data_IF_172775068173
#
_entry.id   IF_172775068173
#
_cell.length_a   1.000
_cell.length_b   1.000
_cell.length_c   1.000
_cell.angle_alpha   90.00
_cell.angle_beta   90.00
_cell.angle_gamma   90.00
#
_symmetry.space_group_name_H-M   'P 1'
#
loop_
_entity.id
_entity.type
_entity.pdbx_description
1 polymer ?
#
# COMPACT_ATOMS: atom_id res chain seq x y z
N UNK A 1 -14.69 -6.47 10.38
CA UNK A 1 -14.52 -4.89 10.18
C UNK A 1 -12.99 -4.62 11.49
N UNK A 2 -12.03 -3.69 10.83
CA UNK A 2 -11.00 -3.09 11.04
C UNK A 2 -11.38 -2.15 12.13
N UNK A 3 -10.81 -2.50 13.31
CA UNK A 3 -10.93 -1.72 14.50
C UNK A 3 -9.68 -0.76 15.08
N UNK A 4 -9.77 0.36 15.18
CA UNK A 4 -8.60 1.49 15.39
C UNK A 4 -7.20 1.26 15.87
N UNK A 5 -7.80 0.17 16.96
CA UNK A 5 -6.68 -0.04 18.37
C UNK A 5 -5.57 -0.98 17.47
N UNK A 6 -6.49 -2.35 16.44
CA UNK A 6 -5.95 -3.15 16.23
C UNK A 6 -5.16 -2.71 14.68
N UNK A 7 -5.77 -1.76 14.40
CA UNK A 7 -5.33 -1.22 12.69
C UNK A 7 -3.48 -0.59 13.46
N UNK A 8 -3.63 0.18 14.34
CA UNK A 8 -2.13 1.08 14.85
C UNK A 8 -1.70 0.16 15.24
N UNK A 9 -1.79 -1.17 16.48
CA UNK A 9 -0.23 -2.16 16.71
C UNK A 9 -0.37 -2.35 15.63
N UNK A 10 -1.33 -3.41 14.69
CA UNK A 10 -0.67 -3.72 13.76
C UNK A 10 0.16 -2.92 12.65
N UNK A 11 0.04 -1.63 12.31
CA UNK A 11 0.75 -1.19 11.88
C UNK A 11 2.13 -0.76 12.30
N UNK A 12 2.29 0.08 13.77
CA UNK A 12 2.98 -0.23 14.63
C UNK A 12 4.38 -1.84 14.21
N UNK A 13 4.21 -2.68 14.66
CA UNK A 13 4.67 -4.14 14.25
C UNK A 13 5.36 -4.24 12.77
N UNK A 14 4.36 -3.86 11.12
CA UNK A 14 4.57 -3.68 10.17
C UNK A 14 6.11 -2.88 9.54
N UNK A 15 5.40 -1.82 10.41
CA UNK A 15 6.34 -1.08 10.26
C UNK A 15 8.11 -0.78 10.55
N UNK A 16 8.08 -1.71 12.04
CA UNK A 16 8.97 -2.28 12.92
C UNK A 16 10.35 -2.98 11.81
N UNK A 17 9.51 -4.10 11.15
CA UNK A 17 10.29 -4.44 9.93
C UNK A 17 10.28 -4.53 9.16
N UNK A 18 9.70 -3.19 8.46
CA UNK A 18 9.17 -2.65 7.04
C UNK A 18 9.24 -1.71 6.84
N UNK A 19 10.62 -0.78 7.57
CA UNK A 19 10.72 0.16 7.98
C UNK A 19 11.26 1.28 6.38
N UNK A 20 11.90 0.22 6.00
CA UNK A 20 12.70 0.70 4.30
C UNK A 20 11.19 0.84 3.24
N UNK A 21 10.83 -0.59 3.35
CA UNK A 21 9.89 -0.86 2.24
C UNK A 21 8.77 0.85 2.31
N UNK A 22 8.30 1.36 3.79
CA UNK A 22 7.89 2.24 3.82
C UNK A 22 8.47 3.81 3.54
N UNK A 23 9.48 3.51 3.68
CA UNK A 23 10.17 4.65 3.72
C UNK A 23 10.32 5.54 1.86
N UNK A 24 10.92 4.37 1.14
CA UNK A 24 10.92 3.62 -0.24
C UNK A 24 9.42 4.58 -1.14
N UNK A 25 8.40 4.18 -0.13
CA UNK A 25 7.17 3.87 -0.77
C UNK A 25 6.56 5.91 -0.66
N UNK A 26 7.16 6.26 0.51
CA UNK A 26 7.15 7.23 0.84
C UNK A 26 7.53 8.38 -0.06
N UNK A 27 8.87 7.90 -0.62
CA UNK A 27 9.51 9.29 -1.44
C UNK A 27 9.24 9.21 -2.62
N UNK A 28 8.36 8.13 -3.38
CA UNK A 28 7.63 8.04 -4.45
C UNK A 28 6.09 8.81 -4.22
N UNK A 29 5.34 8.37 -3.42
CA UNK A 29 4.17 8.81 -3.24
C UNK A 29 3.74 10.00 -2.95
N UNK A 30 4.58 10.19 -1.70
CA UNK A 30 4.00 11.37 -0.77
C UNK A 30 4.99 12.76 -1.36
N UNK A 31 4.22 13.96 -1.54
CA UNK A 31 5.12 15.36 -1.60
C UNK A 31 6.03 15.47 0.02
N UNK A 32 7.09 16.33 -0.06
CA UNK A 32 7.63 16.62 0.95
C UNK A 32 6.72 16.76 2.30
N UNK A 33 6.15 17.79 1.91
CA UNK A 33 4.78 17.94 3.05
C UNK A 33 3.98 16.63 3.45
N UNK A 34 3.43 15.80 2.78
CA UNK A 34 3.20 14.58 3.18
C UNK A 34 3.53 13.81 3.89
N UNK A 35 5.08 13.89 3.73
CA UNK A 35 6.33 12.78 4.71
C UNK A 35 6.34 13.57 5.73
N UNK A 36 5.93 15.07 5.79
CA UNK A 36 5.97 15.74 7.21
C UNK A 36 4.79 15.47 8.20
N UNK A 37 3.89 14.96 8.14
CA UNK A 37 2.52 15.15 8.18
C UNK A 37 2.69 13.29 8.99
N UNK A 38 2.05 13.59 10.51
CA UNK A 38 2.35 12.31 11.50
C UNK A 38 1.82 11.11 11.76
N UNK A 39 0.32 11.15 10.33
CA UNK A 39 0.08 9.72 10.28
C UNK A 39 0.27 9.85 8.51
N UNK A 40 1.66 9.85 8.24
CA UNK A 40 1.73 9.71 7.05
C UNK A 40 2.01 8.34 6.51
N UNK A 41 2.46 6.98 7.59
CA UNK A 41 2.32 5.73 7.48
C UNK A 41 1.26 5.22 6.90
N UNK A 42 -0.18 5.39 7.96
CA UNK A 42 -1.40 5.40 7.79
C UNK A 42 -1.78 5.63 6.24
N UNK A 43 -1.50 6.36 5.35
CA UNK A 43 -1.50 6.97 4.04
C UNK A 43 -1.19 5.94 3.12
N UNK A 44 0.40 5.36 3.53
CA UNK A 44 1.11 4.33 2.95
C UNK A 44 0.48 3.00 2.55
N UNK A 45 0.08 2.62 4.34
CA UNK A 45 -0.71 1.43 4.52
C UNK A 45 -1.88 1.64 3.75
N UNK A 46 -2.71 2.59 3.41
CA UNK A 46 -4.27 2.70 2.92
C UNK A 46 -3.78 2.67 1.64
N UNK A 47 -2.70 3.34 0.82
CA UNK A 47 -2.60 2.82 -0.27
C UNK A 47 -1.75 1.53 -0.58
N UNK A 48 -1.60 0.54 0.04
CA UNK A 48 -0.98 -0.34 -0.13
C UNK A 48 -2.61 -1.51 -0.02
N UNK A 49 -3.20 -0.96 1.22
CA UNK A 49 -4.46 -2.37 0.79
C UNK A 49 -5.30 -1.78 -0.31
N UNK A 50 -5.37 -1.08 -0.91
CA UNK A 50 -5.85 -0.75 -2.39
C UNK A 50 -5.27 -1.40 -3.49
N UNK A 51 -3.67 -0.86 -3.30
CA UNK A 51 -3.21 -2.33 -4.26
C UNK A 51 -3.39 -3.50 -4.26
N UNK A 52 -3.13 -4.08 -2.90
CA UNK A 52 -4.03 -5.70 -2.35
C UNK A 52 -5.06 -5.72 -2.94
N UNK A 53 -6.26 -4.73 -2.75
CA UNK A 53 -7.62 -5.32 -3.08
C UNK A 53 -7.47 -5.09 -4.91
N UNK A 54 -6.81 -4.49 -5.02
CA UNK A 54 -6.83 -4.44 -6.97
C UNK A 54 -6.52 -5.37 -7.44
N UNK A 55 -5.37 -5.66 -6.92
CA UNK A 55 -4.77 -6.85 -7.96
C UNK A 55 -5.61 -8.38 -7.40
N UNK A 56 -6.52 -8.39 -6.84
CA UNK A 56 -7.60 -9.58 -6.60
C UNK A 56 -8.23 -9.38 -7.69
N UNK A 57 -8.81 -8.34 -8.33
CA UNK A 57 -9.51 -8.08 -9.68
C UNK A 57 -8.34 -8.09 -10.85
N UNK A 58 -6.99 -7.89 -11.11
CA UNK A 58 -6.48 -8.11 -11.90
C UNK A 58 -6.06 -8.97 -12.05
N UNK A 59 -6.06 -10.79 -10.94
CA UNK A 59 -5.99 -11.78 -11.23
C UNK A 59 -6.62 -12.21 -11.13
N UNK A 60 -8.11 -12.05 -11.69
CA UNK A 60 -9.57 -13.09 -11.77
C UNK A 60 -9.89 -13.14 -10.60
N UNK A 61 -9.80 -13.11 -9.33
CA UNK A 61 -9.82 -13.50 -8.10
C UNK A 61 -11.43 -12.71 -7.69
N UNK A 62 -11.96 -11.25 -7.93
CA UNK A 62 -13.00 -10.51 -7.92
C UNK A 62 -13.36 -9.91 -8.99
N UNK A 63 -14.47 -9.90 -9.34
CA UNK A 63 -14.90 -9.14 -10.03
C UNK A 63 -14.94 -7.72 -10.55
N UNK A 64 -14.32 -7.14 -11.34
CA UNK A 64 -14.01 -4.96 -11.70
C UNK A 64 -15.45 -4.83 -11.09
N UNK A 65 -15.38 -3.60 -10.13
CA UNK A 65 -16.39 -3.01 -10.18
C UNK A 65 -16.28 -1.62 -11.21
N UNK A 66 -17.35 -0.53 -11.68
CA UNK A 66 -17.39 0.68 -12.48
C UNK A 66 -16.46 1.37 -12.74
N UNK A 67 -15.39 1.25 -11.16
CA UNK A 67 -14.60 2.41 -10.86
C UNK A 67 -13.03 1.65 -10.74
N UNK A 68 -12.77 0.42 -11.10
CA UNK A 68 -12.09 -0.46 -10.74
C UNK A 68 -11.01 0.29 -11.90
N UNK A 69 -11.31 0.71 -13.15
CA UNK A 69 -10.18 0.76 -14.38
C UNK A 69 -9.53 1.77 -13.67
N UNK A 70 -10.60 3.08 -13.28
CA UNK A 70 -9.37 4.70 -12.58
C UNK A 70 -8.93 3.85 -11.50
N UNK A 71 -9.11 3.51 -10.58
CA UNK A 71 -8.52 2.93 -9.58
C UNK A 71 -7.16 2.42 -9.99
N UNK A 72 -7.42 1.53 -10.59
CA UNK A 72 -6.69 0.89 -11.55
C UNK A 72 -5.08 2.02 -11.87
N UNK A 73 -5.41 2.97 -13.03
CA UNK A 73 -5.01 3.87 -13.73
C UNK A 73 -4.64 5.08 -12.57
N UNK A 74 -5.11 5.16 -11.40
CA UNK A 74 -4.44 6.04 -10.52
C UNK A 74 -3.51 5.31 -9.35
N UNK A 75 -3.23 3.94 -9.17
CA UNK A 75 -2.57 3.52 -8.36
C UNK A 75 -0.88 3.22 -9.21
N UNK A 76 -1.40 2.93 -10.75
CA UNK A 76 -0.16 2.93 -11.46
C UNK A 76 0.97 4.23 -12.01
N UNK A 77 -0.46 5.43 -11.85
CA UNK A 77 0.44 6.40 -12.16
C UNK A 77 1.13 6.99 -11.14
N UNK A 78 0.61 6.66 -9.93
CA UNK A 78 1.44 6.97 -8.64
C UNK A 78 2.31 6.66 -8.35
N UNK A 79 2.53 4.89 -8.67
CA UNK A 79 4.07 4.35 -8.31
C UNK A 79 4.72 4.59 -9.71
N UNK A 80 4.17 4.63 -11.06
CA UNK A 80 5.19 5.26 -12.22
C UNK A 80 5.29 6.16 -12.17
N UNK A 81 5.28 7.16 -11.07
CA UNK A 81 5.63 8.70 -11.16
C UNK A 81 6.88 8.84 -11.05
N UNK A 82 8.44 9.26 -12.35
CA UNK A 82 9.64 9.27 -11.77
C UNK A 82 9.84 8.08 -12.35
N UNK A 83 9.83 6.87 -12.50
CA UNK A 83 10.41 5.71 -13.00
C UNK A 83 10.31 5.56 -14.09
N UNK A 84 11.88 5.39 -14.48
CA UNK A 84 12.41 5.27 -15.89
C UNK A 84 12.42 4.22 -16.52
N UNK A 85 11.87 2.96 -15.70
CA UNK A 85 11.75 1.42 -16.55
C UNK A 85 10.55 0.77 -15.55
N UNK A 86 10.10 -0.10 -16.35
CA UNK A 86 8.43 -1.16 -15.75
C UNK A 86 9.57 -2.02 -14.96
N UNK A 87 10.91 -2.41 -14.29
CA UNK A 87 11.28 -2.92 -13.36
C UNK A 87 10.70 -2.28 -11.86
N UNK A 88 11.06 -1.12 -12.03
CA UNK A 88 10.85 -0.07 -10.51
C UNK A 88 9.71 0.33 -10.63
N UNK A 89 8.54 0.07 -11.55
CA UNK A 89 7.13 0.31 -11.28
C UNK A 89 6.20 -1.35 -10.59
N UNK A 90 7.12 -2.33 -10.98
CA UNK A 90 6.63 -3.71 -10.87
C UNK A 90 7.10 -3.99 -9.55
N UNK A 91 8.80 -3.67 -8.97
CA UNK A 91 9.05 -3.23 -7.51
C UNK A 91 8.48 -3.05 -6.17
N UNK A 92 7.76 -1.42 -7.19
CA UNK A 92 7.10 -0.91 -6.28
C UNK A 92 5.66 -1.37 -5.70
N UNK A 93 5.33 -1.64 -6.95
CA UNK A 93 4.06 -3.33 -6.95
C UNK A 93 3.85 -3.92 -6.08
N UNK A 94 5.35 -4.76 -5.92
CA UNK A 94 5.44 -5.88 -5.45
C UNK A 94 5.07 -5.23 -3.55
N UNK A 95 6.17 -4.49 -3.34
CA UNK A 95 6.30 -3.98 -2.43
C UNK A 95 4.66 -3.50 -1.59
N UNK A 96 4.20 -2.68 -2.20
CA UNK A 96 2.85 -2.31 -1.71
C UNK A 96 2.12 -3.66 -1.69
N UNK A 97 1.96 -4.66 -2.39
CA UNK A 97 1.33 -5.83 -2.51
C UNK A 97 1.68 -6.75 -1.08
N UNK A 98 3.24 -7.08 -1.03
CA UNK A 98 3.91 -7.61 0.25
C UNK A 98 3.55 -6.76 1.81
N UNK A 99 3.11 -5.28 1.43
CA UNK A 99 2.47 -4.41 2.89
C UNK A 99 1.49 -5.32 3.18
N UNK A 100 0.58 -4.63 2.37
CA UNK A 100 -0.90 -5.00 2.35
C UNK A 100 -0.98 -6.26 2.70
N UNK A 101 -0.46 -7.47 2.44
CA UNK A 101 -0.68 -9.10 2.93
C UNK A 101 -0.14 -8.81 3.92
N UNK A 102 0.88 -8.75 4.88
CA UNK A 102 1.59 -8.77 5.87
C UNK A 102 0.89 -8.03 6.88
N UNK A 103 0.82 -6.84 6.91
CA UNK A 103 -0.46 -5.90 7.46
C UNK A 103 -1.86 -7.08 7.96
N UNK A 104 -2.50 -7.62 6.91
CA UNK A 104 -3.61 -8.53 7.29
C UNK A 104 -3.10 -9.50 8.10
N UNK A 105 -2.00 -10.05 7.64
CA UNK A 105 -2.02 -11.08 8.61
C UNK A 105 -1.29 -10.62 10.07
N UNK A 106 -0.62 -9.65 10.34
CA UNK A 106 0.01 -9.21 11.71
C UNK A 106 -1.93 -8.99 12.49
N UNK A 107 -2.49 -7.84 10.90
CA UNK A 107 -3.99 -7.47 12.01
C UNK A 107 -5.14 -8.88 12.61
N UNK A 108 -4.83 -9.95 11.63
CA UNK A 108 -5.19 -11.23 12.03
C UNK A 108 -4.72 -11.63 13.58
N UNK A 109 -3.58 -11.77 13.88
CA UNK A 109 -3.01 -12.67 15.07
C UNK A 109 -3.32 -11.51 16.36
N UNK A 110 -3.02 -10.40 16.69
CA UNK A 110 -3.18 -9.53 17.44
C UNK A 110 -4.75 -9.94 17.67
N UNK A 111 -5.03 -10.00 18.95
CA UNK A 111 -5.80 -10.81 19.99
C UNK A 111 -6.86 -9.97 20.45
#
# INVERSE_FOLDING_TARGET
>A
EYTEDKVQQALVMLYTDRKNEFRELSEVILTEKGRAMPNWKEFILNFCLDVGDSFKTWSDQKPPSETSPQKALYLLRQLGKGSTSMNQLTHLQNISYNLSAEFKEIYKRIK
#
